data_IF_614085298392
#
_entry.id   IF_614085298392
#
_cell.length_a   1.000
_cell.length_b   1.000
_cell.length_c   1.000
_cell.angle_alpha   90.00
_cell.angle_beta   90.00
_cell.angle_gamma   90.00
#
_symmetry.space_group_name_H-M   'P 1'
#
loop_
_entity.id
_entity.type
_entity.pdbx_description
1 polymer ?
#
# COMPACT_ATOMS: atom_id res chain seq x y z
N UNK A 1 15.53 47.55 -53.01
CA UNK A 1 14.45 46.34 -52.55
C UNK A 1 15.03 45.10 -52.28
N UNK A 2 15.16 45.01 -51.01
CA UNK A 2 16.23 43.66 -50.77
C UNK A 2 14.86 42.52 -51.37
N UNK A 3 15.30 41.38 -52.38
CA UNK A 3 14.45 40.74 -52.84
C UNK A 3 14.98 39.56 -51.64
N UNK A 4 14.57 38.92 -50.54
CA UNK A 4 14.65 37.87 -49.78
C UNK A 4 14.26 36.88 -50.93
N UNK A 5 15.56 35.95 -50.64
CA UNK A 5 15.63 34.65 -51.66
C UNK A 5 14.34 33.65 -50.95
N UNK A 6 13.29 32.82 -51.80
CA UNK A 6 12.68 31.96 -51.42
C UNK A 6 13.46 31.26 -50.24
N UNK A 7 14.04 30.45 -51.20
CA UNK A 7 15.23 29.35 -50.75
C UNK A 7 15.72 29.52 -48.79
N UNK A 8 15.74 30.46 -48.82
CA UNK A 8 16.93 31.19 -47.88
C UNK A 8 15.19 31.11 -46.43
N UNK A 9 14.62 31.93 -46.81
CA UNK A 9 13.45 31.71 -45.97
C UNK A 9 12.66 30.23 -45.89
N UNK A 10 12.23 30.12 -46.56
CA UNK A 10 12.35 28.12 -46.23
C UNK A 10 13.43 27.39 -45.69
N UNK A 11 14.76 27.58 -45.50
CA UNK A 11 15.91 27.03 -44.74
C UNK A 11 15.40 27.62 -43.27
N UNK A 12 15.01 28.75 -43.07
CA UNK A 12 15.13 29.23 -41.69
C UNK A 12 13.67 29.28 -41.24
N UNK A 13 12.77 28.52 -42.19
CA UNK A 13 11.56 28.07 -41.52
C UNK A 13 11.92 26.66 -40.84
N UNK A 14 12.01 25.92 -41.67
CA UNK A 14 12.65 24.51 -41.61
C UNK A 14 13.60 24.30 -39.98
N UNK A 15 14.80 25.54 -40.36
CA UNK A 15 15.74 25.23 -39.34
C UNK A 15 15.26 25.53 -37.84
N UNK A 16 14.04 26.92 -38.24
CA UNK A 16 12.67 27.35 -36.71
C UNK A 16 12.23 26.38 -36.09
N UNK A 17 11.53 25.49 -37.10
CA UNK A 17 10.76 24.81 -36.68
C UNK A 17 11.53 23.23 -36.43
N UNK A 18 12.64 22.48 -36.81
CA UNK A 18 13.48 21.94 -36.62
C UNK A 18 13.86 21.93 -35.09
N UNK A 19 14.50 23.32 -34.72
CA UNK A 19 14.75 24.01 -33.33
C UNK A 19 13.79 23.99 -32.26
N UNK A 20 12.98 23.82 -32.80
CA UNK A 20 11.45 23.88 -31.68
C UNK A 20 10.49 22.40 -31.66
N UNK A 21 10.88 22.00 -32.64
CA UNK A 21 10.64 20.67 -32.14
C UNK A 21 11.98 19.27 -31.59
N UNK A 22 12.94 19.97 -31.51
CA UNK A 22 13.99 19.17 -31.40
C UNK A 22 13.65 19.90 -29.70
N UNK A 23 13.89 21.19 -29.44
CA UNK A 23 13.77 21.63 -27.86
C UNK A 23 12.15 21.16 -27.04
N UNK A 24 10.93 20.78 -28.00
CA UNK A 24 9.95 20.44 -27.82
C UNK A 24 10.50 18.40 -26.91
N UNK A 25 10.93 17.52 -27.89
CA UNK A 25 10.96 16.41 -28.10
C UNK A 25 12.46 16.20 -26.24
N UNK A 26 12.73 17.53 -26.34
CA UNK A 26 14.31 17.05 -25.74
C UNK A 26 13.67 17.35 -24.02
N UNK A 27 12.55 18.29 -24.00
CA UNK A 27 12.00 18.29 -22.71
C UNK A 27 11.05 17.19 -22.29
N UNK A 28 10.47 16.92 -23.16
CA UNK A 28 9.43 15.81 -22.95
C UNK A 28 10.11 14.77 -23.21
N UNK A 29 11.12 14.19 -23.47
CA UNK A 29 11.94 13.08 -23.88
C UNK A 29 12.29 11.99 -22.67
N UNK A 30 11.26 12.21 -21.30
CA UNK A 30 10.64 11.34 -20.27
C UNK A 30 9.89 10.68 -21.27
N UNK A 31 8.45 11.14 -21.37
CA UNK A 31 7.12 11.13 -22.45
C UNK A 31 7.21 10.61 -23.08
N UNK A 32 8.68 10.57 -23.87
CA UNK A 32 8.60 9.23 -24.99
C UNK A 32 9.18 8.29 -24.78
N UNK A 33 8.62 6.87 -25.41
CA UNK A 33 9.01 5.85 -24.88
C UNK A 33 10.18 5.54 -25.55
N UNK A 34 11.29 4.86 -24.81
CA UNK A 34 12.15 4.92 -25.06
C UNK A 34 12.03 3.39 -27.11
N UNK A 35 13.11 3.98 -27.87
CA UNK A 35 13.02 2.82 -29.32
C UNK A 35 12.75 1.32 -28.38
N UNK A 36 13.79 0.72 -27.89
CA UNK A 36 14.13 -0.27 -27.40
C UNK A 36 12.66 -0.66 -26.70
N UNK A 37 11.43 -0.27 -26.28
CA UNK A 37 10.39 -0.47 -25.65
C UNK A 37 9.37 -0.18 -26.85
N UNK A 38 9.54 -0.21 -28.13
CA UNK A 38 8.82 -0.29 -29.37
C UNK A 38 9.60 -2.32 -29.51
N UNK A 39 7.72 -2.64 -29.17
CA UNK A 39 8.09 -4.28 -29.67
C UNK A 39 8.92 -4.89 -30.28
N UNK A 40 8.59 -4.05 -31.93
CA UNK A 40 9.89 -5.03 -32.91
C UNK A 40 11.41 -4.41 -32.70
N UNK A 41 11.26 -3.24 -32.93
CA UNK A 41 13.07 -2.35 -32.21
C UNK A 41 13.54 -3.41 -31.29
N UNK A 42 12.78 -3.74 -30.24
CA UNK A 42 13.29 -4.12 -28.82
C UNK A 42 13.50 -5.40 -28.88
N UNK A 43 12.63 -6.40 -29.60
CA UNK A 43 12.99 -7.68 -30.17
C UNK A 43 14.26 -7.90 -30.98
N UNK A 44 14.39 -6.62 -31.92
CA UNK A 44 15.91 -6.72 -32.08
C UNK A 44 16.96 -6.18 -31.39
N UNK A 45 17.28 -5.94 -30.89
CA UNK A 45 17.88 -5.81 -29.69
C UNK A 45 18.40 -6.72 -28.82
N UNK A 46 16.90 -7.40 -28.53
CA UNK A 46 17.08 -8.95 -27.93
C UNK A 46 18.21 -9.94 -28.74
N UNK A 47 17.43 -10.25 -29.72
CA UNK A 47 18.32 -10.74 -30.89
C UNK A 47 19.38 -10.73 -31.01
N UNK A 48 20.03 -9.55 -31.25
CA UNK A 48 20.93 -9.35 -31.24
C UNK A 48 22.32 -9.08 -30.28
N UNK A 49 22.19 -9.24 -29.15
CA UNK A 49 22.34 -9.06 -27.69
C UNK A 49 22.82 -8.19 -27.45
N UNK A 50 22.09 -7.00 -27.78
CA UNK A 50 22.12 -5.22 -27.59
C UNK A 50 22.07 -4.80 -26.46
N UNK A 51 20.89 -5.89 -25.79
CA UNK A 51 20.03 -5.52 -24.90
C UNK A 51 19.47 -6.82 -24.16
N UNK A 52 20.21 -7.57 -22.67
CA UNK A 52 20.10 -8.61 -21.75
C UNK A 52 18.30 -9.23 -21.70
N UNK A 53 17.58 -8.16 -21.78
CA UNK A 53 15.97 -8.32 -20.71
C UNK A 53 14.87 -7.59 -22.15
N UNK A 54 13.76 -7.83 -21.66
CA UNK A 54 12.35 -6.56 -21.92
C UNK A 54 12.12 -5.44 -21.18
N UNK A 55 11.47 -4.33 -21.66
CA UNK A 55 11.37 -3.81 -20.37
C UNK A 55 10.01 -4.16 -19.24
N UNK A 56 10.27 -4.19 -17.72
CA UNK A 56 9.39 -4.55 -17.11
C UNK A 56 8.97 -3.50 -16.31
N UNK A 57 8.05 -3.64 -15.39
CA UNK A 57 7.52 -2.96 -13.90
C UNK A 57 8.35 -4.08 -12.72
N UNK A 58 8.74 -3.49 -12.15
CA UNK A 58 9.54 -3.55 -10.72
C UNK A 58 8.60 -2.80 -9.02
N UNK A 59 7.88 -3.57 -8.74
CA UNK A 59 8.23 -2.75 -6.83
C UNK A 59 9.14 -2.93 -6.52
N UNK A 60 9.67 -1.64 -5.69
CA UNK A 60 10.83 -1.74 -5.09
C UNK A 60 10.35 -1.34 -3.31
N UNK A 61 9.99 -1.81 -2.65
CA UNK A 61 9.70 -1.56 -0.92
C UNK A 61 11.22 -1.19 -0.09
N UNK A 62 10.98 -0.44 0.27
CA UNK A 62 12.14 0.48 1.25
C UNK A 62 11.66 0.68 2.55
N UNK A 63 12.08 -0.37 3.50
CA UNK A 63 11.15 -0.97 4.76
C UNK A 63 12.14 0.12 5.64
N UNK A 64 13.17 -0.31 5.69
CA UNK A 64 13.84 0.74 7.11
C UNK A 64 15.15 1.19 6.80
N UNK A 65 15.90 2.32 7.26
CA UNK A 65 17.04 2.29 6.98
C UNK A 65 18.02 2.24 8.53
N UNK A 66 19.01 2.35 8.84
CA UNK A 66 19.75 2.32 9.87
C UNK A 66 21.17 3.01 9.92
N UNK A 67 21.72 3.23 11.01
CA UNK A 67 23.27 3.76 10.85
C UNK A 67 23.75 4.89 10.08
N UNK A 68 24.57 5.96 10.58
CA UNK A 68 25.27 7.02 10.16
C UNK A 68 24.22 8.02 9.56
N UNK A 69 22.89 8.02 10.48
CA UNK A 69 21.94 9.06 10.11
C UNK A 69 21.78 9.79 11.23
N UNK A 70 22.28 11.08 10.72
CA UNK A 70 21.90 12.46 12.01
C UNK A 70 20.50 12.56 12.25
N UNK A 71 20.31 13.65 13.57
CA UNK A 71 18.89 14.65 13.31
C UNK A 71 18.04 14.98 11.86
N UNK A 72 17.02 14.75 11.62
CA UNK A 72 16.35 15.29 10.38
C UNK A 72 15.46 14.41 9.90
N UNK A 73 14.94 15.25 8.77
CA UNK A 73 13.92 14.19 8.01
C UNK A 73 14.95 14.19 6.17
N UNK A 74 14.15 12.63 6.10
CA UNK A 74 15.41 12.29 5.07
C UNK A 74 14.14 11.63 3.80
N UNK A 75 14.90 11.13 2.52
CA UNK A 75 13.47 10.68 1.55
C UNK A 75 14.68 10.11 0.89
N UNK A 76 13.98 9.13 0.37
CA UNK A 76 14.91 7.74 -1.16
C UNK A 76 14.15 8.33 -2.22
N UNK A 77 15.60 8.27 -3.15
CA UNK A 77 15.23 8.43 -4.42
C UNK A 77 15.24 7.80 -5.73
N UNK A 78 14.97 7.01 -6.03
CA UNK A 78 14.97 5.87 -7.31
C UNK A 78 15.18 6.13 -8.27
N UNK A 79 16.07 6.17 -9.06
CA UNK A 79 16.58 6.26 -10.57
C UNK A 79 16.38 5.19 -11.58
N UNK A 80 15.65 5.08 -12.24
CA UNK A 80 15.76 4.10 -13.25
C UNK A 80 15.66 4.80 -14.76
N UNK A 81 16.86 5.34 -15.09
CA UNK A 81 17.20 5.51 -16.84
C UNK A 81 16.46 6.98 -16.62
N UNK A 82 15.23 7.19 -17.63
CA UNK A 82 14.90 8.57 -17.32
C UNK A 82 13.99 9.12 -16.53
N UNK A 83 13.81 7.59 -15.15
CA UNK A 83 12.73 8.18 -14.44
C UNK A 83 13.03 8.12 -12.83
N UNK A 84 12.66 8.82 -12.25
CA UNK A 84 13.09 9.27 -11.36
C UNK A 84 11.63 9.31 -9.92
N UNK A 85 11.62 8.54 -9.05
CA UNK A 85 10.60 7.76 -7.91
C UNK A 85 11.13 8.53 -6.56
N UNK A 86 10.10 8.82 -5.70
CA UNK A 86 10.55 9.36 -4.64
C UNK A 86 9.42 9.16 -3.41
N UNK A 87 10.55 8.49 -2.02
CA UNK A 87 9.68 8.47 -1.19
C UNK A 87 9.33 9.29 -0.58
N UNK A 88 8.58 9.29 0.91
CA UNK A 88 8.26 10.84 1.43
C UNK A 88 9.54 10.88 2.69
N UNK A 89 9.61 11.98 2.71
CA UNK A 89 10.29 13.01 4.24
C UNK A 89 10.11 12.29 5.35
N UNK A 90 10.77 11.31 5.61
CA UNK A 90 10.48 10.42 7.68
C UNK A 90 11.68 11.02 8.13
N UNK A 91 10.99 11.22 9.51
CA UNK A 91 12.03 11.67 10.01
C UNK A 91 12.56 10.36 11.11
N UNK A 92 13.97 10.64 11.51
CA UNK A 92 14.72 9.72 12.48
C UNK A 92 14.15 9.33 13.31
N UNK A 93 13.56 8.03 13.96
CA UNK A 93 13.47 8.08 15.16
C UNK A 93 14.56 6.90 16.04
N UNK A 94 15.08 6.91 16.90
CA UNK A 94 16.30 6.03 17.50
C UNK A 94 17.06 5.23 16.69
N UNK A 95 17.94 6.25 15.84
CA UNK A 95 18.78 6.41 14.73
C UNK A 95 18.24 5.61 13.90
N UNK A 96 16.85 5.30 13.85
CA UNK A 96 16.52 4.29 12.39
C UNK A 96 15.35 5.36 12.13
N UNK A 97 15.33 4.91 10.48
CA UNK A 97 14.22 5.01 9.54
C UNK A 97 13.45 4.01 9.51
N UNK A 98 11.99 4.16 9.86
CA UNK A 98 10.51 3.16 9.16
C UNK A 98 10.05 3.82 8.06
N UNK A 99 10.21 3.24 6.81
CA UNK A 99 9.53 4.26 5.36
C UNK A 99 8.53 3.20 5.17
N UNK A 100 8.78 2.27 4.88
CA UNK A 100 7.13 1.12 4.78
C UNK A 100 6.84 1.92 3.26
N UNK A 101 7.77 2.09 2.57
CA UNK A 101 6.80 2.67 0.88
C UNK A 101 7.17 1.82 -0.33
N UNK A 102 6.17 1.50 -1.12
CA UNK A 102 6.34 0.93 -2.19
C UNK A 102 6.34 1.92 -3.47
N UNK A 103 7.50 1.53 -4.28
CA UNK A 103 7.56 2.31 -5.62
C UNK A 103 7.40 1.33 -6.41
N UNK A 104 6.63 1.79 -7.49
CA UNK A 104 6.58 1.34 -8.64
C UNK A 104 7.34 1.63 -9.68
N UNK A 105 8.75 1.03 -10.67
CA UNK A 105 9.82 1.21 -10.88
C UNK A 105 9.61 1.06 -12.38
N UNK A 106 9.42 2.13 -13.30
CA UNK A 106 9.78 1.39 -14.46
C UNK A 106 10.76 1.22 -14.93
N UNK A 107 11.65 -0.08 -15.50
CA UNK A 107 12.68 -0.54 -16.36
C UNK A 107 12.91 -0.53 -17.42
N UNK A 108 13.52 0.33 -18.32
CA UNK A 108 13.67 0.22 -19.51
C UNK A 108 14.48 -0.80 -20.14
N UNK A 109 14.31 -1.61 -21.07
CA UNK A 109 15.23 -2.41 -21.77
C UNK A 109 16.56 -1.83 -21.98
N UNK A 110 16.94 -0.89 -21.72
CA UNK A 110 18.54 -0.69 -22.02
C UNK A 110 19.01 -0.43 -20.65
N UNK A 111 18.36 -0.13 -19.50
CA UNK A 111 18.41 0.19 -18.66
C UNK A 111 19.73 -0.95 -17.76
N UNK A 112 20.45 -0.60 -17.69
CA UNK A 112 21.97 -2.17 -16.71
C UNK A 112 21.67 -1.98 -15.22
N UNK A 113 20.47 -0.99 -14.54
CA UNK A 113 20.92 -0.85 -13.37
C UNK A 113 19.92 0.44 -12.82
N UNK A 114 20.06 -0.09 -11.93
CA UNK A 114 18.80 1.07 -10.69
C UNK A 114 19.40 1.53 -9.65
N UNK A 115 19.57 3.26 -9.45
CA UNK A 115 20.46 3.95 -8.30
C UNK A 115 19.02 4.08 -7.42
N UNK A 116 19.35 4.27 -6.30
CA UNK A 116 18.63 4.31 -5.05
C UNK A 116 19.48 5.51 -4.30
N UNK A 117 19.38 6.14 -4.17
CA UNK A 117 19.98 7.57 -3.63
C UNK A 117 19.03 8.23 -2.00
N UNK A 118 20.34 8.30 -1.20
CA UNK A 118 19.52 8.60 0.05
C UNK A 118 19.60 9.97 0.31
N UNK A 119 18.68 11.14 0.36
CA UNK A 119 18.68 12.43 0.62
C UNK A 119 18.69 13.04 2.29
N UNK A 120 19.38 14.03 2.63
CA UNK A 120 18.39 14.31 3.81
C UNK A 120 18.11 16.00 3.57
N UNK A 121 17.05 16.02 3.89
CA UNK A 121 16.00 17.53 3.97
C UNK A 121 16.29 18.31 4.59
N UNK A 122 17.30 19.78 3.56
CA UNK A 122 17.68 20.62 4.72
C UNK A 122 16.07 22.11 4.87
N UNK A 123 16.28 23.01 4.56
CA UNK A 123 15.55 24.12 4.66
C UNK A 123 15.15 24.49 3.27
N UNK A 124 16.22 24.91 2.89
CA UNK A 124 16.45 25.27 1.68
C UNK A 124 17.08 24.38 -0.05
N UNK A 125 17.64 23.25 0.81
CA UNK A 125 17.78 22.19 -0.08
C UNK A 125 17.95 21.04 0.52
N UNK A 126 17.97 19.83 -0.61
CA UNK A 126 18.49 18.48 -0.43
C UNK A 126 20.02 18.05 0.28
N UNK A 127 20.41 17.34 0.85
CA UNK A 127 21.66 16.69 0.71
C UNK A 127 21.28 15.58 0.71
N UNK A 128 22.34 15.47 -0.59
CA UNK A 128 22.82 14.06 -1.37
C UNK A 128 23.76 12.75 0.36
N UNK A 129 23.08 11.98 0.60
CA UNK A 129 23.90 11.00 2.09
C UNK A 129 24.67 10.26 1.38
N UNK A 130 24.32 9.38 0.71
CA UNK A 130 24.62 8.14 0.09
C UNK A 130 24.09 7.48 -1.32
N UNK A 131 24.26 6.31 -1.51
CA UNK A 131 23.89 5.88 -2.97
C UNK A 131 23.85 4.62 -2.72
N UNK A 132 23.06 3.75 -3.21
CA UNK A 132 23.06 2.42 -3.49
C UNK A 132 22.89 1.66 -4.78
N UNK A 133 23.15 0.66 -6.12
CA UNK A 133 23.56 0.47 -7.23
C UNK A 133 22.99 -0.93 -7.46
N UNK A 134 21.72 -0.83 -7.84
CA UNK A 134 21.49 -2.79 -7.82
C UNK A 134 21.07 -2.91 -9.59
N UNK A 135 21.97 -4.00 -10.04
CA UNK A 135 21.68 -4.45 -11.17
C UNK A 135 20.67 -5.27 -11.71
N UNK A 136 20.49 -4.60 -12.52
CA UNK A 136 18.69 -5.17 -13.50
C UNK A 136 19.04 -6.41 -13.49
N UNK A 137 20.35 -7.07 -14.32
CA UNK A 137 20.12 -8.56 -14.26
C UNK A 137 20.28 -9.66 -13.04
N UNK A 138 21.21 -9.06 -12.40
CA UNK A 138 21.59 -9.62 -11.37
C UNK A 138 20.62 -9.45 -9.48
N UNK A 139 19.99 -8.71 -9.47
CA UNK A 139 19.11 -8.41 -8.10
C UNK A 139 17.62 -7.95 -8.81
N UNK A 140 17.33 -7.26 -10.05
CA UNK A 140 15.81 -7.22 -9.93
C UNK A 140 15.46 -8.13 -10.60
N UNK A 141 16.24 -9.32 -12.36
CA UNK A 141 15.75 -10.24 -12.41
C UNK A 141 16.22 -11.47 -11.66
N UNK A 142 16.91 -11.67 -10.96
CA UNK A 142 16.90 -12.56 -9.69
C UNK A 142 16.55 -13.53 -10.08
N UNK A 143 16.52 -15.17 -9.58
CA UNK A 143 15.59 -15.92 -9.58
C UNK A 143 15.00 -15.89 -7.93
N UNK A 144 15.73 -15.52 -7.43
CA UNK A 144 15.36 -14.95 -6.25
C UNK A 144 15.66 -13.37 -6.07
N UNK A 145 14.50 -12.48 -6.25
CA UNK A 145 14.67 -11.31 -6.16
C UNK A 145 15.14 -10.74 -4.29
N UNK A 146 15.47 -9.79 -3.99
CA UNK A 146 15.73 -9.45 -2.54
C UNK A 146 14.72 -9.24 -2.28
N UNK A 147 14.20 -10.08 -1.06
CA UNK A 147 13.10 -9.96 -0.23
C UNK A 147 13.42 -9.32 1.47
N UNK A 148 13.21 -8.67 2.26
CA UNK A 148 13.82 -8.03 3.51
C UNK A 148 15.21 -8.19 3.68
N UNK A 149 15.82 -7.69 2.44
CA UNK A 149 17.45 -7.94 2.73
C UNK A 149 18.10 -6.64 3.10
N UNK A 150 19.13 -6.77 3.62
CA UNK A 150 19.86 -5.67 3.88
C UNK A 150 21.15 -5.17 3.14
N UNK A 151 20.65 -4.17 2.50
CA UNK A 151 21.65 -4.01 1.44
C UNK A 151 22.72 -2.52 2.40
N UNK A 152 23.94 -2.16 2.16
CA UNK A 152 25.06 -1.00 2.57
C UNK A 152 24.92 -0.45 1.46
N UNK A 153 24.64 1.05 1.54
CA UNK A 153 24.96 1.81 0.97
C UNK A 153 25.99 3.16 1.70
N UNK A 154 26.76 3.18 0.35
CA UNK A 154 28.31 3.84 0.73
C UNK A 154 28.30 5.61 0.63
N UNK A 155 28.54 6.43 1.74
CA UNK A 155 28.46 7.86 2.15
C UNK A 155 29.89 8.33 1.48
N UNK A 156 30.14 9.52 1.14
CA UNK A 156 31.04 10.25 0.38
C UNK A 156 32.26 10.28 1.32
N UNK A 157 31.72 10.16 2.73
CA UNK A 157 33.21 9.98 3.85
C UNK A 157 33.27 8.64 4.13
N UNK A 158 33.04 8.03 3.53
CA UNK A 158 33.16 5.64 3.83
C UNK A 158 32.47 5.69 4.66
N UNK A 159 31.96 6.21 5.81
CA UNK A 159 30.61 5.75 6.91
C UNK A 159 29.80 4.78 5.33
N UNK A 160 29.03 4.19 6.03
CA UNK A 160 27.85 3.27 5.74
C UNK A 160 26.49 3.45 6.31
N UNK A 161 25.41 3.49 5.41
CA UNK A 161 23.84 3.42 5.76
C UNK A 161 23.28 2.05 5.98
N UNK A 162 22.65 1.24 6.55
CA UNK A 162 22.54 -0.23 5.83
C UNK A 162 20.89 0.37 5.64
N UNK A 163 20.33 -0.29 4.57
CA UNK A 163 18.66 0.00 3.85
C UNK A 163 18.38 -1.65 3.82
N UNK A 164 16.90 -1.90 4.40
CA UNK A 164 16.24 -2.70 4.10
C UNK A 164 15.46 -2.59 3.09
N UNK A 165 15.49 -3.55 1.68
CA UNK A 165 14.77 -3.41 0.38
C UNK A 165 14.21 -4.77 0.03
N UNK A 166 13.05 -4.40 -0.20
CA UNK A 166 12.13 -6.13 -0.95
C UNK A 166 12.63 -5.59 -2.16
N UNK A 167 12.09 -6.72 -3.18
CA UNK A 167 12.48 -6.25 -5.03
C UNK A 167 11.29 -7.45 -5.25
N UNK A 168 9.87 -6.70 -5.80
CA UNK A 168 8.80 -7.53 -6.06
C UNK A 168 8.79 -7.27 -8.04
N UNK A 169 9.19 -8.13 -8.53
CA UNK A 169 9.09 -8.11 -9.89
C UNK A 169 7.31 -8.34 -10.70
N UNK A 170 7.01 -7.30 -11.55
CA UNK A 170 5.54 -7.70 -12.10
C UNK A 170 5.68 -7.61 -13.34
N UNK A 171 4.90 -9.18 -13.72
CA UNK A 171 4.48 -9.67 -15.33
C UNK A 171 4.20 -8.49 -15.64
N UNK A 172 4.49 -8.37 -17.08
CA UNK A 172 3.32 -7.17 -17.93
C UNK A 172 1.68 -7.09 -17.81
N UNK A 173 1.40 -8.55 -18.09
CA UNK A 173 -0.14 -9.47 -17.85
C UNK A 173 -0.49 -8.62 -16.47
N UNK A 174 0.41 -8.58 -15.60
CA UNK A 174 -0.58 -8.02 -14.14
C UNK A 174 -0.69 -6.54 -14.45
N UNK A 175 0.31 -6.10 -14.54
CA UNK A 175 0.32 -4.42 -14.87
C UNK A 175 -0.84 -3.66 -15.50
N UNK A 176 -1.25 -4.82 -16.37
CA UNK A 176 -2.39 -4.59 -17.40
C UNK A 176 -3.52 -4.84 -16.88
N UNK A 177 -3.69 -5.78 -15.78
CA UNK A 177 -5.61 -5.76 -15.29
C UNK A 177 -5.51 -4.68 -14.03
N UNK A 178 -6.68 -4.39 -13.91
CA UNK A 178 -7.33 -3.80 -12.62
C UNK A 178 -7.34 -4.69 -11.55
N UNK A 179 -5.89 -4.65 -10.66
CA UNK A 179 -5.64 -5.81 -9.77
C UNK A 179 -6.07 -4.77 -8.51
N UNK A 180 -6.54 -5.53 -7.41
CA UNK A 180 -7.16 -4.36 -5.95
C UNK A 180 -5.89 -4.56 -4.95
N UNK A 181 -5.83 -4.05 -4.45
CA UNK A 181 -4.92 -3.39 -2.80
C UNK A 181 -4.53 -4.93 -2.52
N UNK A 182 -6.03 -5.32 -1.99
CA UNK A 182 -5.63 -6.57 -1.03
C UNK A 182 -5.52 -8.00 -2.24
N UNK A 183 -5.59 -8.13 -3.33
CA UNK A 183 -4.82 -8.68 -4.36
C UNK A 183 -3.55 -8.17 -4.93
N UNK A 184 -2.78 -7.39 -4.83
CA UNK A 184 -1.98 -6.77 -5.16
C UNK A 184 -0.82 -7.43 -3.90
N UNK A 185 -1.19 -7.30 -2.42
CA UNK A 185 -0.82 -7.47 -1.14
C UNK A 185 -0.45 -9.18 -1.59
N UNK A 186 -1.84 -9.82 -1.83
CA UNK A 186 -1.84 -11.13 -1.54
C UNK A 186 -0.43 -11.61 -2.45
N UNK A 187 -0.27 -11.36 -3.88
CA UNK A 187 0.81 -11.59 -4.46
C UNK A 187 2.26 -10.90 -4.03
N UNK A 188 2.53 -10.11 -3.23
CA UNK A 188 3.33 -9.95 -2.57
C UNK A 188 4.09 -10.94 -1.52
N UNK A 189 3.09 -10.95 -0.55
CA UNK A 189 3.16 -11.91 0.21
C UNK A 189 3.46 -13.18 0.35
N UNK A 190 2.78 -13.77 -1.25
CA UNK A 190 2.92 -14.79 -1.62
C UNK A 190 4.16 -15.04 -2.44
N UNK A 191 4.90 -14.04 -3.27
CA UNK A 191 6.02 -14.30 -2.88
C UNK A 191 7.22 -14.31 -2.14
N UNK A 192 7.15 -13.60 -1.01
CA UNK A 192 7.70 -13.75 -0.03
C UNK A 192 8.15 -14.82 0.67
N UNK A 193 7.06 -15.69 0.83
CA UNK A 193 6.77 -17.48 0.93
C UNK A 193 7.71 -18.50 0.19
N UNK A 194 7.97 -17.45 -1.31
CA UNK A 194 8.41 -18.63 -2.05
C UNK A 194 7.47 -19.93 -2.39
N UNK A 195 6.25 -18.99 -2.47
CA UNK A 195 5.08 -20.18 -3.07
C UNK A 195 4.60 -19.51 -4.33
N UNK A 196 4.57 -20.18 -5.31
CA UNK A 196 3.71 -20.31 -6.71
C UNK A 196 4.19 -19.34 -7.56
N UNK A 197 3.86 -19.30 -8.23
CA UNK A 197 4.00 -18.23 -10.11
C UNK A 197 3.17 -16.86 -9.66
N UNK A 198 2.85 -15.92 -10.07
CA UNK A 198 1.90 -14.82 -9.60
C UNK A 198 1.01 -15.39 -10.59
N UNK A 199 1.08 -15.72 -11.63
CA UNK A 199 -0.09 -15.60 -12.22
C UNK A 199 -0.99 -17.30 -12.11
N UNK A 200 -0.19 -18.35 -11.52
CA UNK A 200 -1.22 -19.71 -10.29
C UNK A 200 -1.85 -18.75 -9.45
N UNK A 201 -1.32 -18.23 -8.30
CA UNK A 201 -2.02 -17.58 -7.54
C UNK A 201 -3.13 -16.91 -8.13
N UNK A 202 -3.38 -15.68 -9.26
CA UNK A 202 -3.76 -15.17 -9.95
C UNK A 202 -5.32 -16.06 -10.31
N UNK A 203 -4.67 -17.24 -10.84
CA UNK A 203 -6.04 -17.73 -11.57
C UNK A 203 -6.32 -18.66 -10.13
N UNK A 204 -5.69 -19.12 -9.42
CA UNK A 204 -6.47 -19.80 -8.20
C UNK A 204 -7.29 -18.74 -7.31
N UNK A 205 -6.64 -17.51 -7.08
CA UNK A 205 -7.79 -16.32 -6.90
C UNK A 205 -9.36 -16.50 -7.84
N UNK A 206 -8.78 -16.40 -9.09
CA UNK A 206 -9.96 -16.29 -9.50
C UNK A 206 -11.29 -17.16 -9.42
N UNK A 207 -10.70 -18.47 -9.81
CA UNK A 207 -11.39 -20.13 -9.67
C UNK A 207 -11.81 -19.98 -8.03
N UNK A 208 -11.59 -19.80 -6.88
CA UNK A 208 -11.92 -19.48 -5.56
C UNK A 208 -13.33 -19.41 -5.39
N UNK A 209 -14.01 -19.34 -4.73
CA UNK A 209 -15.24 -19.12 -4.45
C UNK A 209 -15.25 -17.83 -3.00
N UNK A 210 -16.42 -16.35 -3.19
CA UNK A 210 -16.48 -15.70 -2.39
C UNK A 210 -15.74 -15.87 -1.22
N UNK A 211 -16.43 -16.75 -0.74
CA UNK A 211 -15.85 -17.04 1.16
C UNK A 211 -14.36 -17.49 1.06
N UNK A 212 -13.96 -18.46 0.37
CA UNK A 212 -12.18 -18.92 0.03
C UNK A 212 -11.53 -17.41 -0.38
N UNK A 213 -12.30 -16.58 -1.14
CA UNK A 213 -11.50 -15.42 -1.61
C UNK A 213 -10.96 -14.71 -0.28
N UNK A 214 -12.15 -14.65 0.63
CA UNK A 214 -12.25 -13.53 2.23
C UNK A 214 -11.54 -14.17 3.00
N UNK A 215 -11.33 -15.82 3.51
CA UNK A 215 -10.56 -16.72 4.27
C UNK A 215 -9.02 -16.24 3.68
N UNK A 216 -8.59 -16.04 2.13
CA UNK A 216 -6.74 -15.87 1.77
C UNK A 216 -7.34 -14.48 2.21
N UNK A 217 -7.58 -13.33 1.77
CA UNK A 217 -7.50 -11.77 2.62
C UNK A 217 -7.21 -11.86 4.24
N UNK A 218 -8.00 -12.71 4.83
CA UNK A 218 -8.14 -12.42 6.67
C UNK A 218 -6.95 -12.90 6.47
N UNK A 219 -6.01 -13.75 6.08
CA UNK A 219 -4.36 -13.88 6.42
C UNK A 219 -3.46 -12.31 6.02
N UNK A 220 -3.77 -12.01 4.84
CA UNK A 220 -3.26 -10.95 4.28
C UNK A 220 -3.69 -9.85 5.17
N UNK A 221 -4.55 -9.41 5.40
CA UNK A 221 -5.02 -8.49 6.37
C UNK A 221 -4.53 -8.65 7.88
N UNK A 222 -3.80 -9.69 7.99
CA UNK A 222 -3.38 -9.99 9.45
C UNK A 222 -2.09 -9.16 9.44
N UNK A 223 -1.74 -8.42 10.54
CA UNK A 223 -0.36 -7.65 11.60
C UNK A 223 -0.30 -7.27 12.25
N UNK A 224 0.68 -6.70 12.67
CA UNK A 224 1.18 -5.46 13.63
C UNK A 224 0.77 -4.07 13.86
N UNK A 225 -0.77 -3.31 14.32
CA UNK A 225 -0.39 -2.30 14.35
C UNK A 225 -0.91 -1.26 16.19
N UNK A 226 -0.44 -0.50 15.93
CA UNK A 226 -0.36 0.58 17.00
C UNK A 226 -1.23 1.26 17.32
N UNK A 227 -2.17 1.08 18.88
CA UNK A 227 -3.56 1.81 18.78
C UNK A 227 -3.27 2.53 19.53
N UNK A 228 -4.26 3.43 19.73
CA UNK A 228 -3.98 4.71 20.56
C UNK A 228 -4.92 4.04 21.61
N UNK A 229 -4.43 4.54 23.19
CA UNK A 229 -5.65 4.25 24.02
C UNK A 229 -6.48 5.52 24.46
N UNK A 230 -7.28 5.19 24.89
CA UNK A 230 -8.68 6.18 24.73
C UNK A 230 -8.54 7.33 25.97
N UNK A 231 -7.46 6.96 26.80
CA UNK A 231 -7.48 8.03 28.37
C UNK A 231 -6.06 8.39 28.35
N UNK A 232 -4.84 8.07 27.34
CA UNK A 232 -3.66 8.72 27.13
C UNK A 232 -3.04 8.56 25.76
N UNK A 233 -2.35 9.87 25.12
CA UNK A 233 -1.69 10.09 24.20
C UNK A 233 -0.36 8.82 23.70
N UNK A 234 -0.87 7.55 24.49
CA UNK A 234 0.52 6.79 24.47
C UNK A 234 -0.19 5.41 23.35
N UNK A 235 0.63 5.04 22.63
CA UNK A 235 0.75 4.35 21.60
C UNK A 235 0.92 2.59 22.18
N UNK A 236 0.15 2.04 22.15
CA UNK A 236 0.43 0.18 22.47
C UNK A 236 0.52 -0.85 21.21
N UNK A 237 1.46 -1.72 21.00
CA UNK A 237 1.43 -2.14 19.77
C UNK A 237 0.46 -3.39 19.79
N UNK A 238 -0.32 -4.21 19.14
CA UNK A 238 -0.95 -5.20 19.05
C UNK A 238 -0.95 -5.86 17.96
N UNK A 239 -1.31 -7.09 18.00
CA UNK A 239 -1.32 -7.69 16.87
C UNK A 239 -2.94 -8.28 16.20
N UNK A 240 -3.03 -7.61 14.76
CA UNK A 240 -4.61 -7.74 14.46
C UNK A 240 -4.79 -8.75 13.77
N UNK A 241 -5.55 -9.70 13.86
CA UNK A 241 -6.12 -10.69 12.63
C UNK A 241 -8.06 -10.73 12.26
N UNK A 242 -8.08 -10.67 10.85
CA UNK A 242 -9.47 -10.88 11.05
C UNK A 242 -9.83 -12.55 11.36
N UNK A 243 -10.76 -12.79 11.80
CA UNK A 243 -11.36 -14.03 12.62
C UNK A 243 -13.00 -14.68 11.46
N UNK A 244 -13.09 -15.41 11.04
CA UNK A 244 -14.61 -15.89 10.96
C UNK A 244 -15.22 -16.22 12.13
N UNK A 245 -16.07 -15.81 12.76
CA UNK A 245 -16.89 -15.99 14.19
C UNK A 245 -17.84 -17.16 13.48
N UNK A 246 -18.75 -16.94 12.82
CA UNK A 246 -19.97 -17.22 12.21
C UNK A 246 -19.86 -17.49 10.69
N UNK A 247 -20.41 -18.24 9.49
CA UNK A 247 -20.38 -18.25 8.46
C UNK A 247 -20.89 -16.78 7.88
N UNK A 248 -20.01 -15.97 7.64
CA UNK A 248 -20.24 -14.40 7.13
C UNK A 248 -20.03 -13.21 7.64
N UNK A 249 -19.89 -13.75 9.25
CA UNK A 249 -20.05 -13.29 10.07
C UNK A 249 -18.09 -12.81 10.72
N UNK A 250 -17.50 -11.89 10.31
CA UNK A 250 -15.87 -11.60 10.24
C UNK A 250 -15.71 -10.52 11.42
N UNK A 251 -15.11 -10.94 12.47
CA UNK A 251 -14.46 -10.09 13.57
C UNK A 251 -12.58 -9.38 13.37
N UNK A 252 -12.64 -8.10 13.41
CA UNK A 252 -11.19 -7.94 13.43
C UNK A 252 -10.54 -7.94 15.10
N UNK A 253 -9.89 -9.05 15.58
CA UNK A 253 -9.25 -9.05 16.25
C UNK A 253 -8.02 -9.15 17.00
N UNK A 254 -7.67 -8.62 18.32
CA UNK A 254 -6.71 -8.09 18.81
C UNK A 254 -5.91 -8.69 19.25
N UNK A 255 -4.38 -9.37 19.84
CA UNK A 255 -3.68 -9.45 20.35
C UNK A 255 -2.63 -8.43 20.98
N UNK A 256 -1.79 -9.15 22.14
CA UNK A 256 -0.49 -7.90 22.45
C UNK A 256 0.76 -8.04 21.67
N UNK A 257 0.79 -9.32 20.61
CA UNK A 257 1.58 -10.12 20.12
C UNK A 257 1.18 -11.24 19.50
N UNK A 258 2.03 -11.79 17.93
CA UNK A 258 1.76 -12.72 17.23
C UNK A 258 1.81 -14.29 17.64
N UNK A 259 2.96 -14.24 19.05
CA UNK A 259 3.13 -15.65 20.16
C UNK A 259 1.87 -15.80 20.80
N UNK A 260 1.04 -14.68 21.10
CA UNK A 260 -0.08 -14.54 22.02
C UNK A 260 -1.25 -15.61 21.54
N UNK A 261 -1.07 -14.70 19.96
CA UNK A 261 -2.42 -15.43 18.68
C UNK A 261 -2.04 -17.00 18.57
N UNK A 262 -0.86 -17.22 18.42
CA UNK A 262 0.23 -18.61 18.29
C UNK A 262 0.07 -19.73 19.35
N UNK A 263 -0.17 -19.00 20.76
CA UNK A 263 -0.34 -19.99 22.08
C UNK A 263 -1.64 -20.19 22.25
N UNK A 264 -2.32 -19.37 21.02
CA UNK A 264 -3.52 -19.95 21.62
C UNK A 264 -4.64 -19.25 22.89
N UNK A 265 -4.25 -17.76 23.00
CA UNK A 265 -4.26 -17.12 23.98
C UNK A 265 -5.92 -16.14 23.41
N UNK A 266 -6.42 -15.82 24.28
CA UNK A 266 -8.27 -14.97 23.93
C UNK A 266 -7.77 -13.72 23.17
N UNK A 267 -8.73 -13.45 22.17
CA UNK A 267 -8.31 -11.82 22.03
C UNK A 267 -8.64 -11.00 23.08
N UNK A 268 -8.09 -9.94 22.96
CA UNK A 268 -8.29 -8.50 23.99
C UNK A 268 -9.43 -7.83 23.67
N UNK A 269 -9.57 -7.50 22.39
CA UNK A 269 -11.16 -7.07 21.49
C UNK A 269 -10.65 -7.66 20.03
N UNK A 270 -12.08 -7.61 19.99
CA UNK A 270 -13.28 -7.65 18.86
C UNK A 270 -13.96 -6.36 17.98
N UNK A 271 -14.05 -6.29 16.96
CA UNK A 271 -14.26 -5.06 16.48
C UNK A 271 -14.61 -6.06 14.94
N UNK A 272 -16.25 -6.07 15.04
CA UNK A 272 -16.82 -6.68 13.81
C UNK A 272 -16.76 -5.45 12.39
N UNK A 273 -16.35 -6.15 11.65
CA UNK A 273 -16.06 -5.51 9.96
C UNK A 273 -17.56 -5.05 9.57
N UNK A 274 -18.55 -5.79 9.31
CA UNK A 274 -20.00 -5.54 9.29
C UNK A 274 -20.36 -3.73 10.17
N UNK A 275 -19.82 -3.68 11.48
CA UNK A 275 -20.18 -2.59 12.15
C UNK A 275 -19.36 -1.10 11.69
N UNK A 276 -18.10 -1.82 10.92
CA UNK A 276 -17.20 -0.48 10.76
C UNK A 276 -18.04 0.65 9.55
N UNK A 277 -17.88 1.45 9.77
CA UNK A 277 -18.80 2.34 8.70
C UNK A 277 -17.76 3.68 7.99
N UNK A 278 -16.51 3.23 8.85
CA UNK A 278 -15.52 4.56 8.14
C UNK A 278 -14.05 4.17 8.24
N UNK A 279 -13.41 4.73 7.14
CA UNK A 279 -11.57 3.89 7.24
C UNK A 279 -11.21 5.27 6.39
N UNK A 280 -10.42 6.22 7.20
CA UNK A 280 -9.89 6.73 6.35
C UNK A 280 -8.53 7.22 7.07
N UNK A 281 -7.35 7.12 6.24
CA UNK A 281 -6.20 7.76 6.08
C UNK A 281 -5.90 8.92 6.12
N UNK A 282 -5.05 9.12 7.65
CA UNK A 282 -5.03 10.64 8.34
C UNK A 282 -4.06 11.36 6.97
N UNK A 283 -4.80 12.44 6.70
CA UNK A 283 -3.91 13.59 5.47
C UNK A 283 -2.86 14.26 5.89
N UNK A 284 -2.63 14.28 7.61
CA UNK A 284 -1.85 15.33 7.64
C UNK A 284 -0.51 14.14 8.54
N UNK A 285 -0.86 12.97 8.65
CA UNK A 285 0.16 11.73 9.34
C UNK A 285 -0.06 10.73 8.73
N UNK A 286 0.87 10.42 7.52
CA UNK A 286 1.58 9.18 7.15
C UNK A 286 1.74 8.16 7.79
N UNK A 287 1.34 7.88 9.10
CA UNK A 287 2.04 6.83 9.95
C UNK A 287 0.69 6.21 10.72
N UNK A 288 -0.77 7.63 10.59
CA UNK A 288 -1.97 6.76 11.53
C UNK A 288 -3.06 7.00 10.17
N UNK A 289 -4.09 6.22 10.38
CA UNK A 289 -5.24 5.95 10.24
C UNK A 289 -6.60 5.94 11.16
N UNK A 290 -7.59 5.99 10.78
CA UNK A 290 -9.07 6.18 11.54
C UNK A 290 -10.00 5.07 11.26
N UNK A 291 -10.39 4.20 12.18
CA UNK A 291 -11.89 3.71 11.81
C UNK A 291 -12.91 4.23 12.86
N UNK A 292 -14.02 4.20 11.86
CA UNK A 292 -15.06 4.15 12.49
C UNK A 292 -15.92 3.07 13.06
N UNK A 293 -16.43 2.64 13.91
CA UNK A 293 -17.46 1.58 14.15
C UNK A 293 -18.24 1.39 14.97
N UNK A 294 -19.38 0.90 14.85
CA UNK A 294 -20.64 1.03 15.64
C UNK A 294 -20.46 0.01 16.73
N UNK A 295 -21.16 0.52 18.07
CA UNK A 295 -21.45 -0.91 19.01
C UNK A 295 -23.04 -0.26 19.71
N UNK A 296 -23.30 -1.48 19.97
CA UNK A 296 -24.49 -1.11 21.08
C UNK A 296 -25.37 0.27 20.71
N UNK A 297 -25.45 0.90 19.58
CA UNK A 297 -26.37 2.15 19.02
C UNK A 297 -24.82 3.56 19.41
N UNK A 298 -24.13 3.09 19.50
CA UNK A 298 -23.00 4.14 19.69
C UNK A 298 -22.06 4.04 18.72
N UNK A 299 -21.12 5.36 18.69
CA UNK A 299 -20.28 5.39 18.06
C UNK A 299 -18.70 5.27 18.41
N UNK A 300 -17.91 4.74 17.82
CA UNK A 300 -16.61 4.41 18.28
C UNK A 300 -15.69 4.95 17.19
N UNK A 301 -14.22 5.09 17.66
CA UNK A 301 -13.40 5.21 16.88
C UNK A 301 -11.66 4.42 17.25
N UNK A 302 -11.13 4.14 16.12
CA UNK A 302 -9.95 3.85 16.41
C UNK A 302 -8.83 4.50 15.88
N UNK A 303 -8.03 5.11 16.35
CA UNK A 303 -6.78 5.72 16.14
C UNK A 303 -5.53 4.65 16.14
N UNK A 304 -5.05 4.38 14.64
CA UNK A 304 -4.40 3.23 14.05
C UNK A 304 -3.09 4.20 14.23
N UNK A 305 -1.99 3.54 14.06
CA UNK A 305 -0.85 3.42 13.57
C UNK A 305 0.02 2.13 12.96
N UNK A 306 0.81 3.05 11.45
CA UNK A 306 1.34 1.55 10.69
C UNK A 306 2.55 1.13 11.36
N UNK A 307 2.89 -0.03 11.14
CA UNK A 307 3.94 -0.91 11.78
C UNK A 307 5.14 -1.65 11.06
N UNK A 308 4.42 -1.71 10.13
CA UNK A 308 5.20 -3.08 8.92
C UNK A 308 4.80 -3.08 7.76
N UNK A 309 3.96 -2.37 7.54
CA UNK A 309 3.49 -1.98 6.01
C UNK A 309 2.76 -0.58 5.63
N UNK A 310 2.60 -0.30 4.72
CA UNK A 310 1.90 1.18 4.00
C UNK A 310 0.86 1.60 4.92
N UNK A 311 0.69 3.06 5.67
CA UNK A 311 -1.08 3.15 5.63
C UNK A 311 -2.00 2.53 5.03
N UNK A 312 -1.66 3.17 3.43
CA UNK A 312 -2.47 3.07 2.90
C UNK A 312 -3.03 1.88 2.10
N UNK A 313 -1.81 0.89 2.01
CA UNK A 313 -2.16 -0.23 2.23
C UNK A 313 -3.01 -0.87 3.40
N UNK A 314 -3.11 -0.17 4.39
CA UNK A 314 -3.81 -0.63 5.52
C UNK A 314 -5.23 -0.01 5.60
N UNK A 315 -4.99 0.87 5.26
CA UNK A 315 -6.82 1.46 4.49
C UNK A 315 -7.54 0.85 4.05
N UNK A 316 -6.83 0.71 2.43
CA UNK A 316 -7.10 0.08 1.21
C UNK A 316 -7.91 -1.38 1.27
N UNK A 317 -6.64 -2.31 2.50
CA UNK A 317 -6.84 -3.60 2.51
C UNK A 317 -7.89 -3.65 3.44
N UNK A 318 -8.10 -2.96 4.04
CA UNK A 318 -9.34 -3.00 5.76
C UNK A 318 -10.83 -2.57 4.96
N UNK A 319 -10.67 -1.72 3.79
CA UNK A 319 -11.76 -0.66 2.97
C UNK A 319 -12.37 -2.19 2.11
N UNK A 320 -11.38 -2.49 0.93
CA UNK A 320 -11.78 -3.57 0.59
C UNK A 320 -12.70 -5.12 1.34
N UNK A 321 -11.48 -5.14 2.61
CA UNK A 321 -12.32 -6.38 3.26
C UNK A 321 -13.72 -6.37 3.71
N UNK A 322 -14.39 -4.98 4.13
CA UNK A 322 -15.09 -4.74 4.59
C UNK A 322 -16.33 -4.65 3.91
N UNK A 323 -16.01 -4.14 2.25
CA UNK A 323 -16.99 -3.98 1.37
C UNK A 323 -17.19 -5.57 0.79
N UNK A 324 -15.89 -6.29 0.22
CA UNK A 324 -16.60 -7.89 0.25
C UNK A 324 -16.98 -8.38 1.15
N UNK A 325 -16.71 -8.46 2.45
CA UNK A 325 -17.50 -9.06 3.52
C UNK A 325 -19.08 -8.55 3.77
N UNK A 326 -18.90 -7.66 3.53
CA UNK A 326 -20.87 -7.49 3.50
C UNK A 326 -21.60 -7.59 1.84
N UNK A 327 -20.67 -7.95 0.83
CA UNK A 327 -21.31 -8.21 -0.32
C UNK A 327 -21.98 -9.81 -0.18
N UNK A 328 -20.98 -10.71 0.86
CA UNK A 328 -21.37 -11.56 0.96
C UNK A 328 -22.33 -12.28 1.97
N UNK A 329 -22.17 -11.20 2.78
CA UNK A 329 -23.24 -10.81 4.04
C UNK A 329 -24.55 -10.89 3.47
N UNK A 330 -24.81 -10.10 2.71
CA UNK A 330 -25.90 -9.56 1.48
C UNK A 330 -26.75 -10.36 0.56
N UNK A 331 -25.29 -11.16 0.14
CA UNK A 331 -26.09 -12.20 -0.78
C UNK A 331 -26.66 -12.98 -0.69
N UNK A 332 -25.83 -14.04 0.73
CA UNK A 332 -26.34 -14.74 1.34
C UNK A 332 -27.64 -14.49 2.84
N UNK A 333 -28.77 -14.02 1.81
CA UNK A 333 -29.78 -14.15 2.53
C UNK A 333 -30.59 -15.57 3.63
N UNK A 334 -29.61 -16.62 3.79
CA UNK A 334 -30.07 -17.48 5.02
C UNK A 334 -28.33 -17.54 5.72
N UNK A 335 -27.71 -16.50 5.85
CA UNK A 335 -26.56 -16.50 6.91
C UNK A 335 -27.25 -15.62 8.24
N UNK A 336 -28.19 -15.03 7.86
CA UNK A 336 -29.70 -14.16 8.79
C UNK A 336 -29.78 -15.32 10.10
N UNK A 337 -29.80 -16.41 9.84
CA UNK A 337 -29.77 -16.87 11.15
C UNK A 337 -28.66 -17.49 12.04
N UNK A 338 -27.43 -17.18 12.03
CA UNK A 338 -26.11 -16.96 12.35
C UNK A 338 -26.27 -15.96 13.42
N UNK A 339 -26.45 -16.48 14.65
CA UNK A 339 -26.81 -15.68 15.97
C UNK A 339 -25.26 -14.99 16.39
N UNK A 340 -25.70 -13.90 16.59
CA UNK A 340 -24.76 -13.21 17.42
C UNK A 340 -24.12 -13.95 18.80
N UNK A 341 -22.59 -14.18 18.02
CA UNK A 341 -21.77 -15.13 19.19
C UNK A 341 -21.17 -13.89 20.41
N UNK A 342 -21.99 -13.34 20.95
CA UNK A 342 -21.44 -13.02 22.22
C UNK A 342 -20.68 -14.26 22.92
N UNK A 343 -19.69 -15.07 22.72
CA UNK A 343 -18.41 -16.13 23.33
C UNK A 343 -17.08 -15.64 23.22
N UNK A 344 -17.25 -15.59 24.28
CA UNK A 344 -15.51 -15.47 24.93
C UNK A 344 -14.74 -16.27 23.67
N UNK A 345 -13.95 -15.25 23.16
CA UNK A 345 -12.84 -16.14 21.53
C UNK A 345 -12.25 -17.06 22.41
N UNK A 346 -12.40 -18.25 22.75
CA UNK A 346 -11.72 -19.73 22.66
C UNK A 346 -11.88 -20.42 21.80
N UNK A 347 -10.77 -20.61 21.17
CA UNK A 347 -10.09 -21.24 20.23
C UNK A 347 -10.92 -22.13 19.02
N UNK A 348 -10.92 -21.64 17.66
CA UNK A 348 -11.56 -22.11 17.00
C UNK A 348 -11.64 -23.78 17.34
N UNK A 349 -12.11 -25.10 17.59
CA UNK A 349 -12.53 -26.28 17.15
C UNK A 349 -14.07 -26.09 16.54
N UNK A 350 -13.61 -26.85 15.56
CA UNK A 350 -14.59 -27.28 14.77
C UNK A 350 -16.25 -27.73 15.56
N UNK A 351 -17.38 -27.50 14.91
CA UNK A 351 -18.60 -27.63 15.14
C UNK A 351 -19.52 -27.76 16.42
N UNK A 352 -20.59 -27.34 16.69
CA UNK A 352 -21.63 -27.26 17.93
C UNK A 352 -22.62 -26.03 17.74
N UNK A 353 -23.90 -27.12 17.55
CA UNK A 353 -25.02 -25.87 17.08
C UNK A 353 -25.78 -25.79 18.83
N UNK A 354 -26.68 -25.13 18.65
CA UNK A 354 -26.87 -23.87 19.65
C UNK A 354 -28.44 -24.09 20.53
N UNK A 355 -28.12 -22.97 22.15
CA UNK A 355 -29.72 -22.87 22.67
C UNK A 355 -29.78 -21.07 22.93
N UNK A 356 -31.02 -21.20 22.87
CA UNK A 356 -31.97 -20.02 22.75
C UNK A 356 -32.04 -18.87 23.52
N UNK A 357 -32.05 -17.16 22.94
CA UNK A 357 -32.64 -16.23 23.67
C UNK A 357 -33.37 -15.27 23.06
N UNK A 358 -34.65 -14.98 23.03
CA UNK A 358 -35.44 -14.23 21.82
C UNK A 358 -35.51 -12.76 22.73
N UNK A 359 -34.55 -11.79 22.60
CA UNK A 359 -34.20 -10.48 22.44
C UNK A 359 -33.55 -9.63 21.51
N UNK A 360 -33.75 -9.97 20.14
CA UNK A 360 -32.91 -9.26 19.07
C UNK A 360 -33.83 -8.49 18.20
N UNK A 361 -34.90 -8.54 17.66
CA UNK A 361 -35.32 -8.14 16.71
C UNK A 361 -35.79 -6.52 16.10
N UNK A 362 -36.07 -5.61 17.85
CA UNK A 362 -35.81 -3.86 17.57
C UNK A 362 -34.29 -3.46 17.24
N UNK A 363 -33.09 -4.33 18.16
CA UNK A 363 -31.44 -3.94 17.54
C UNK A 363 -31.61 -4.45 15.94
N UNK A 364 -31.81 -5.30 15.29
CA UNK A 364 -31.85 -5.80 14.08
C UNK A 364 -32.09 -5.22 13.45
N UNK A 365 -33.81 -4.20 13.56
CA UNK A 365 -33.79 -3.11 11.91
C UNK A 365 -32.97 -1.70 12.23
N UNK A 366 -32.81 -1.92 13.92
CA UNK A 366 -31.80 -0.47 13.69
C UNK A 366 -30.39 -0.77 13.38
N UNK A 367 -30.18 -1.86 13.68
CA UNK A 367 -28.50 -1.89 12.53
C UNK A 367 -28.78 -1.81 10.79
N UNK A 368 -29.89 -2.29 10.36
CA UNK A 368 -30.23 -2.46 9.06
C UNK A 368 -30.71 -1.13 8.53
N UNK A 369 -31.00 -0.05 9.41
CA UNK A 369 -31.52 0.90 8.84
C UNK A 369 -30.04 2.18 8.87
N UNK A 370 -29.39 1.43 10.14
CA UNK A 370 -28.24 2.30 10.03
C UNK A 370 -26.89 2.31 9.03
N UNK A 371 -26.96 0.74 8.92
CA UNK A 371 -26.03 0.13 7.58
C UNK A 371 -26.67 0.57 6.08
N UNK A 372 -27.75 0.29 5.93
CA UNK A 372 -28.59 0.91 5.20
C UNK A 372 -28.43 2.59 4.61
N UNK A 373 -28.42 3.46 5.48
CA UNK A 373 -28.28 4.95 6.04
C UNK A 373 -26.64 5.14 5.65
N UNK A 374 -25.60 4.10 5.64
CA UNK A 374 -24.23 4.39 5.84
C UNK A 374 -24.17 4.36 4.57
N UNK A 375 -24.26 5.43 3.57
CA UNK A 375 -23.67 5.14 1.99
C UNK A 375 -22.59 4.55 2.21
N UNK A 376 -22.47 3.90 0.75
CA UNK A 376 -21.18 2.99 0.58
C UNK A 376 -19.91 3.75 0.95
N UNK A 377 -19.20 2.93 1.17
CA UNK A 377 -17.91 3.69 1.62
C UNK A 377 -17.29 4.40 0.69
N UNK A 378 -16.85 5.54 0.82
CA UNK A 378 -16.16 6.22 -0.18
C UNK A 378 -15.13 5.98 -0.41
N UNK A 379 -14.58 5.41 -1.60
CA UNK A 379 -13.61 4.35 -2.00
C UNK A 379 -12.16 5.61 -1.65
N UNK A 380 -11.30 4.99 -1.11
CA UNK A 380 -10.14 5.89 -0.92
C UNK A 380 -9.37 6.56 -2.36
N UNK A 381 -9.59 5.84 -3.21
CA UNK A 381 -9.28 5.78 -4.45
C UNK A 381 -9.94 7.16 -5.78
N UNK A 382 -11.57 6.52 -5.47
CA UNK A 382 -12.43 7.57 -6.25
C UNK A 382 -12.62 9.14 -5.16
N UNK A 383 -11.19 9.46 -4.88
CA UNK A 383 -11.19 11.43 -4.27
C UNK A 383 -11.61 11.97 -5.30
N UNK A 384 -13.23 12.77 -5.31
CA UNK A 384 -13.20 13.59 -6.30
C UNK A 384 -12.49 14.98 -5.69
N UNK A 385 -11.66 15.66 -6.14
CA UNK A 385 -11.20 17.27 -6.15
C UNK A 385 -12.47 18.01 -5.09
N UNK A 386 -12.71 18.07 -4.35
CA UNK A 386 -14.12 18.22 -3.62
C UNK A 386 -14.31 19.43 -3.57
N UNK A 387 -14.90 20.22 -3.96
CA UNK A 387 -15.55 21.67 -4.30
C UNK A 387 -16.17 22.45 -3.03
N UNK A 388 -17.11 21.13 -2.13
CA UNK A 388 -17.25 21.21 -1.06
C UNK A 388 -16.80 20.77 -0.24
N UNK A 389 -15.72 21.13 0.14
CA UNK A 389 -14.21 20.87 1.82
C UNK A 389 -15.24 21.86 2.36
N UNK A 390 -15.74 20.90 3.70
CA UNK A 390 -16.11 21.49 4.89
C UNK A 390 -16.32 20.24 6.16
N UNK A 391 -16.95 19.58 5.86
CA UNK A 391 -17.74 18.30 6.73
C UNK A 391 -16.41 17.09 7.32
N UNK A 392 -15.99 16.29 6.24
CA UNK A 392 -14.85 15.03 6.44
C UNK A 392 -13.13 16.01 7.24
N UNK A 393 -12.90 17.32 6.58
CA UNK A 393 -11.47 17.46 7.31
C UNK A 393 -12.20 17.90 8.35
N UNK A 394 -12.84 18.63 9.08
CA UNK A 394 -13.42 19.53 10.27
C UNK A 394 -14.24 18.04 10.78
N UNK A 395 -14.20 17.45 10.86
CA UNK A 395 -14.69 16.34 12.16
C UNK A 395 -13.71 15.38 12.03
N UNK A 396 -12.65 15.22 11.24
CA UNK A 396 -11.39 14.63 11.72
C UNK A 396 -10.60 15.75 12.59
N UNK A 397 -10.21 17.18 11.90
CA UNK A 397 -9.83 18.50 13.19
C UNK A 397 -10.70 18.38 14.36
N UNK A 398 -11.63 18.39 14.71
CA UNK A 398 -12.86 18.50 15.50
C UNK A 398 -12.12 16.97 16.44
N UNK A 399 -12.12 15.91 16.08
CA UNK A 399 -11.92 14.86 16.82
C UNK A 399 -10.62 14.91 17.15
N UNK A 400 -9.12 15.48 16.23
CA UNK A 400 -7.77 15.58 16.42
C UNK A 400 -7.51 16.39 17.37
N UNK A 401 -8.56 17.55 17.17
CA UNK A 401 -8.43 18.80 18.95
C UNK A 401 -8.90 18.23 19.89
N UNK A 402 -10.17 17.16 19.68
CA UNK A 402 -10.61 16.68 21.27
C UNK A 402 -9.52 15.46 21.83
N UNK A 403 -8.46 15.19 21.14
CA UNK A 403 -7.76 14.31 21.37
C UNK A 403 -6.13 14.74 21.43
N UNK A 404 -6.27 15.71 20.70
CA UNK A 404 -4.52 16.28 21.21
C UNK A 404 -4.79 17.49 21.95
N UNK A 405 -5.30 17.89 22.74
CA UNK A 405 -5.35 18.56 23.91
C UNK A 405 -4.22 18.10 25.16
N UNK A 406 -3.77 19.58 24.76
CA UNK A 406 -1.93 19.52 25.51
C UNK A 406 -1.99 19.25 26.65
N UNK A 407 -1.69 19.05 27.63
CA UNK A 407 -0.71 19.43 28.19
C UNK A 407 1.09 20.28 27.07
#
# INVERSE_FOLDING_TARGET
MFIIDPQTAGCCAVGCCGMVAANYIAKNVSKIPHPSECGCIGTIYRISGLHDHDAFDAIIEIHEALNCLGQGKYYFEVESGRHTYYTQNVQVKDGKLNIHEKLRVHVRQCDTNVRINLYKKNLMSSQHCASLVLSVSSDLMAEKPANRRWFTMMHENRSSTRVKISIYRMSGDIVERDISALTLHAIIEAQQEGSKIEEELLEDLEKMDDVAKLRFFSKVLSGPLKKMNTFGQKWSSFYFKPLEISPGNWEWCTWHSIDAYNSGVEAIDAYPFLSMSVVVADPTNRNCFYIKYHKDGNEFGLLLKKVDRDRDVWTDSIYEFIERSRDIYFKNPHNHLLKKSQRCLKRCKELGVPENSETSEQQRKQLQENLAKSKRLVNPLERPLDTNGTLLPKNIDRMAQQMYVSE
#
